data_IF_330481176934
#
_entry.id   IF_330481176934
#
_cell.length_a   1.000
_cell.length_b   1.000
_cell.length_c   1.000
_cell.angle_alpha   90.00
_cell.angle_beta   90.00
_cell.angle_gamma   90.00
#
_symmetry.space_group_name_H-M   'P 1'
#
loop_
_entity.id
_entity.type
_entity.pdbx_description
1 polymer ?
#
# COMPACT_ATOMS: atom_id res chain seq x y z
N UNK A 1 25.44 4.05 -3.33
CA UNK A 1 24.23 4.87 -3.42
C UNK A 1 23.14 4.94 -4.62
N UNK A 2 24.11 4.83 -6.14
CA UNK A 2 23.58 4.90 -7.24
C UNK A 2 22.53 3.62 -7.41
N UNK A 3 22.97 2.59 -6.66
CA UNK A 3 22.13 1.25 -7.26
C UNK A 3 20.83 1.68 -6.41
N UNK A 4 20.97 1.92 -5.40
CA UNK A 4 19.32 2.02 -4.78
C UNK A 4 18.25 3.67 -5.82
N UNK A 5 19.09 4.49 -6.42
CA UNK A 5 18.23 4.87 -6.84
C UNK A 5 18.14 4.07 -8.61
N UNK A 6 18.87 3.42 -8.53
CA UNK A 6 18.00 2.91 -10.05
C UNK A 6 16.81 1.72 -9.74
N UNK A 7 16.90 1.44 -8.40
CA UNK A 7 15.80 0.27 -8.13
C UNK A 7 14.50 0.89 -8.11
N UNK A 8 13.42 0.17 -9.19
CA UNK A 8 11.61 0.66 -9.32
C UNK A 8 11.11 0.77 -8.34
N UNK A 9 11.63 -0.44 -7.05
CA UNK A 9 10.74 -0.66 -6.08
C UNK A 9 11.01 0.58 -4.72
N UNK A 10 12.31 0.81 -4.52
CA UNK A 10 12.67 1.86 -3.59
C UNK A 10 12.05 2.80 -4.28
N UNK A 11 12.24 3.62 -5.36
CA UNK A 11 11.90 4.61 -5.80
C UNK A 11 9.66 4.71 -5.16
N UNK A 12 9.23 3.62 -6.02
CA UNK A 12 7.83 3.63 -5.94
C UNK A 12 7.68 3.15 -4.40
N UNK A 13 7.85 2.70 -3.68
CA UNK A 13 8.11 2.98 -2.14
C UNK A 13 8.46 4.54 -1.45
N UNK A 14 9.46 5.17 -1.73
CA UNK A 14 9.64 7.05 -1.45
C UNK A 14 8.49 7.33 -2.00
N UNK A 15 7.94 7.69 -3.33
CA UNK A 15 7.06 7.95 -3.81
C UNK A 15 5.60 8.03 -2.95
N UNK A 16 5.41 6.43 -2.67
CA UNK A 16 3.83 6.35 -1.90
C UNK A 16 4.24 7.16 -0.03
N UNK A 17 5.17 6.77 0.29
CA UNK A 17 5.77 7.59 1.60
C UNK A 17 5.76 8.70 1.49
N UNK A 18 6.16 9.53 0.51
CA UNK A 18 5.96 11.00 0.10
C UNK A 18 4.89 11.91 0.00
N UNK A 19 4.11 10.82 -0.78
CA UNK A 19 2.84 11.19 -1.00
C UNK A 19 1.74 11.48 -0.41
N UNK A 20 1.68 9.63 0.39
CA UNK A 20 0.85 9.88 1.41
C UNK A 20 1.18 10.97 2.80
N UNK A 21 2.13 10.88 3.22
CA UNK A 21 2.75 12.23 4.39
C UNK A 21 1.97 13.41 3.96
N UNK A 22 2.35 13.74 2.41
CA UNK A 22 2.09 15.03 2.08
C UNK A 22 0.22 15.18 1.94
N UNK A 23 -0.32 14.20 1.44
CA UNK A 23 -1.91 13.95 0.98
C UNK A 23 -2.29 14.51 3.15
N UNK A 24 -1.92 13.55 3.65
CA UNK A 24 -2.61 13.27 5.28
C UNK A 24 -1.95 14.80 5.61
N UNK A 25 -0.92 15.37 5.94
CA UNK A 25 -0.68 16.28 6.32
C UNK A 25 -1.46 17.35 5.60
N UNK A 26 -1.54 17.95 4.01
CA UNK A 26 -3.26 18.38 3.58
C UNK A 26 -4.48 18.14 4.74
N UNK A 27 -4.83 17.43 4.36
CA UNK A 27 -6.20 17.06 4.88
C UNK A 27 -6.23 17.15 6.64
N UNK A 28 -5.14 17.29 7.32
CA UNK A 28 -5.09 17.67 8.63
C UNK A 28 -5.30 18.59 8.99
N UNK A 29 -4.23 19.80 8.41
CA UNK A 29 -4.38 21.24 8.30
C UNK A 29 -5.74 22.04 7.93
N UNK A 30 -6.37 21.19 6.62
CA UNK A 30 -7.94 21.56 6.37
C UNK A 30 -9.06 21.14 7.50
N UNK A 31 -8.78 19.79 7.68
CA UNK A 31 -10.13 19.44 8.59
C UNK A 31 -9.97 19.06 9.93
N UNK A 32 -8.50 19.97 10.54
CA UNK A 32 -8.44 20.25 12.36
C UNK A 32 -7.65 21.00 12.22
N UNK A 33 -7.68 21.83 13.36
CA UNK A 33 -7.13 23.14 13.52
C UNK A 33 -5.53 22.57 14.01
N UNK A 34 -4.52 21.97 13.24
CA UNK A 34 -3.60 21.78 13.61
C UNK A 34 -2.30 22.49 12.89
N UNK A 35 -1.38 23.18 13.29
CA UNK A 35 0.03 23.48 12.53
C UNK A 35 0.59 23.14 11.78
N UNK A 36 1.04 24.04 10.54
CA UNK A 36 1.64 22.85 9.36
C UNK A 36 2.38 21.91 10.04
N UNK A 37 3.50 22.17 11.09
CA UNK A 37 4.62 21.41 11.74
C UNK A 37 4.38 20.49 12.01
N UNK A 38 2.75 20.40 12.82
CA UNK A 38 2.56 19.57 13.99
C UNK A 38 1.95 18.55 12.83
N UNK A 39 0.59 18.61 11.69
CA UNK A 39 0.27 17.71 11.02
C UNK A 39 1.08 17.29 10.13
N UNK A 40 2.56 17.98 9.72
CA UNK A 40 3.51 17.24 9.22
C UNK A 40 3.96 16.02 9.98
N UNK A 41 4.62 16.17 11.47
CA UNK A 41 5.44 15.29 12.52
C UNK A 41 4.26 14.22 12.53
N UNK A 42 2.76 14.61 13.18
CA UNK A 42 1.73 13.15 13.49
C UNK A 42 1.98 12.40 11.68
N UNK A 43 1.22 12.89 10.67
CA UNK A 43 1.22 12.11 9.68
C UNK A 43 2.46 11.56 9.21
N UNK A 44 3.77 12.43 9.03
CA UNK A 44 4.92 11.42 8.50
C UNK A 44 5.55 10.50 9.81
N UNK A 45 5.17 10.54 11.09
CA UNK A 45 5.45 9.34 11.85
C UNK A 45 4.49 8.29 11.53
N UNK A 46 3.32 8.40 11.49
CA UNK A 46 1.90 7.34 11.26
C UNK A 46 2.28 6.94 10.07
N UNK A 47 2.68 7.68 9.01
CA UNK A 47 2.95 6.99 7.87
C UNK A 47 4.24 5.86 7.74
N UNK A 48 5.58 6.55 8.56
CA UNK A 48 6.20 5.26 8.45
C UNK A 48 6.01 4.34 9.35
N UNK A 49 5.53 4.63 10.54
CA UNK A 49 4.83 3.66 11.91
C UNK A 49 4.27 2.05 10.76
N UNK A 50 3.12 2.65 9.94
CA UNK A 50 2.11 1.99 9.28
C UNK A 50 2.67 1.07 8.29
N UNK A 51 3.57 1.60 7.51
CA UNK A 51 4.19 1.27 6.78
C UNK A 51 5.32 0.44 6.66
N UNK A 52 5.91 0.48 7.93
CA UNK A 52 7.09 -0.53 8.71
C UNK A 52 6.31 -1.82 9.40
N UNK A 53 4.79 -1.72 9.45
CA UNK A 53 4.21 -2.87 10.45
C UNK A 53 4.96 -2.28 11.35
N UNK A 54 5.31 -1.48 12.49
CA UNK A 54 5.84 -1.36 13.73
C UNK A 54 4.28 -0.80 14.77
N UNK A 55 3.29 -0.37 14.17
CA UNK A 55 2.17 -0.21 15.10
C UNK A 55 1.96 1.27 15.79
N UNK A 56 3.27 1.73 16.28
CA UNK A 56 3.22 2.56 16.95
C UNK A 56 2.58 3.97 16.81
N UNK A 57 1.72 4.53 17.84
CA UNK A 57 0.64 5.36 17.49
C UNK A 57 0.96 6.91 18.05
N UNK A 58 1.26 7.57 17.77
CA UNK A 58 1.78 9.30 18.19
C UNK A 58 0.83 10.53 18.50
N UNK A 59 -0.35 10.34 17.60
CA UNK A 59 -1.72 10.75 18.13
C UNK A 59 -3.00 9.67 17.78
N UNK A 60 -3.99 9.91 18.30
CA UNK A 60 -5.07 9.25 17.76
C UNK A 60 -5.41 9.53 16.74
N UNK A 61 -5.65 8.86 15.90
CA UNK A 61 -6.36 8.85 14.36
C UNK A 61 -7.24 8.55 13.91
N UNK A 62 -8.17 7.59 14.47
CA UNK A 62 -9.50 7.55 14.97
C UNK A 62 -10.44 9.07 15.03
N UNK A 63 -9.91 9.77 15.79
CA UNK A 63 -10.08 11.15 15.70
C UNK A 63 -10.27 12.29 14.17
N UNK A 64 -9.28 11.49 13.56
CA UNK A 64 -8.72 12.05 11.84
C UNK A 64 -10.25 11.78 10.86
N UNK A 65 -9.50 13.13 10.00
CA UNK A 65 -10.70 12.97 9.17
C UNK A 65 -10.94 11.55 7.88
N UNK A 66 -12.46 11.00 7.55
CA UNK A 66 -11.78 10.04 6.88
C UNK A 66 -11.40 9.60 6.04
N UNK A 67 -10.47 10.87 5.08
CA UNK A 67 -9.58 10.48 4.28
C UNK A 67 -8.18 10.79 4.82
N UNK A 68 -7.96 10.83 5.39
CA UNK A 68 -6.80 10.77 6.12
C UNK A 68 -6.75 9.12 6.56
N UNK A 69 -7.83 8.84 7.30
CA UNK A 69 -8.35 7.01 7.88
C UNK A 69 -8.08 6.07 6.50
N UNK A 70 -8.81 6.50 5.52
CA UNK A 70 -9.41 5.83 4.72
C UNK A 70 -7.45 5.12 3.49
N UNK A 71 -6.22 6.40 3.66
CA UNK A 71 -4.89 6.61 3.44
C UNK A 71 -4.44 5.78 4.16
N UNK A 72 -4.48 5.77 5.51
CA UNK A 72 -3.84 5.01 6.60
C UNK A 72 -4.16 3.07 6.31
N UNK A 73 -5.37 2.88 5.89
CA UNK A 73 -5.82 1.59 5.94
C UNK A 73 -5.18 0.69 4.61
N UNK A 74 -5.52 1.96 3.02
CA UNK A 74 -4.71 1.07 2.23
C UNK A 74 -3.01 1.30 2.37
N UNK A 75 -2.28 2.29 3.38
CA UNK A 75 -0.72 1.79 3.48
C UNK A 75 -0.73 0.86 4.41
N UNK A 76 -1.66 0.37 4.97
CA UNK A 76 -1.95 -1.11 5.97
C UNK A 76 -1.58 -2.48 4.78
N UNK A 77 -2.36 -2.43 3.11
CA UNK A 77 -1.82 -3.10 2.64
C UNK A 77 -1.02 -3.88 2.20
N UNK A 78 0.08 -1.98 2.08
CA UNK A 78 1.13 -2.15 1.24
C UNK A 78 2.30 -2.48 1.96
N UNK A 79 2.99 -3.75 2.28
CA UNK A 79 3.65 -3.55 3.02
C UNK A 79 5.35 -3.14 2.74
N UNK A 80 6.65 -3.13 3.25
CA UNK A 80 7.82 -2.33 2.70
C UNK A 80 8.17 -3.28 1.76
N UNK A 81 9.41 -2.79 1.73
CA UNK A 81 10.41 -3.81 0.41
C UNK A 81 10.81 -4.78 0.33
N UNK A 82 10.44 -5.39 -1.04
CA UNK A 82 11.18 -7.06 -0.96
C UNK A 82 12.55 -7.56 0.51
N UNK A 83 12.78 -8.02 1.35
CA UNK A 83 13.91 -8.70 2.11
C UNK A 83 13.78 -7.59 3.21
N UNK A 84 12.04 -6.63 3.28
CA UNK A 84 12.33 -6.15 4.86
C UNK A 84 11.36 -7.07 5.91
N UNK A 85 11.58 -7.26 6.96
CA UNK A 85 10.19 -7.77 7.93
C UNK A 85 9.10 -7.49 8.07
N UNK A 86 8.52 -6.49 7.27
CA UNK A 86 7.64 -6.04 7.41
C UNK A 86 6.12 -6.61 6.70
N UNK A 87 5.41 -6.63 7.10
CA UNK A 87 4.20 -7.57 6.93
C UNK A 87 3.33 -7.49 5.43
N UNK A 88 2.35 -7.44 5.53
CA UNK A 88 1.70 -7.41 3.85
C UNK A 88 1.98 -7.88 2.63
N UNK A 89 1.16 -6.91 1.90
CA UNK A 89 1.73 -7.20 0.15
C UNK A 89 2.98 -6.54 -0.34
N UNK A 90 4.11 -7.01 -0.90
CA UNK A 90 5.55 -5.92 -0.50
C UNK A 90 5.26 -5.30 -1.84
N UNK A 91 6.25 -4.31 -1.67
CA UNK A 91 5.82 -2.95 -2.69
C UNK A 91 6.20 -3.83 -4.40
N UNK A 92 7.27 -4.68 -3.96
CA UNK A 92 7.56 -5.41 -5.28
C UNK A 92 6.28 -5.82 -6.25
N UNK A 93 5.18 -6.18 -5.59
CA UNK A 93 4.32 -7.20 -6.02
C UNK A 93 2.73 -6.09 -6.48
N UNK A 94 3.23 -5.39 -5.94
CA UNK A 94 2.01 -3.95 -6.47
C UNK A 94 2.68 -3.91 -7.44
N UNK A 95 4.28 -2.82 -7.44
CA UNK A 95 4.54 -3.22 -9.09
C UNK A 95 4.80 -3.78 -10.36
N UNK A 96 5.10 -4.83 -9.61
CA UNK A 96 5.14 -6.23 -10.92
C UNK A 96 3.12 -5.71 -11.40
N UNK A 97 2.21 -6.23 -10.16
CA UNK A 97 0.53 -5.98 -10.63
C UNK A 97 0.28 -4.96 -11.50
N UNK A 98 0.79 -3.62 -11.24
CA UNK A 98 0.69 -2.70 -12.09
C UNK A 98 1.35 -2.58 -13.74
N UNK A 99 2.42 -3.00 -13.55
CA UNK A 99 2.85 -3.44 -15.16
C UNK A 99 2.50 -4.66 -15.36
N UNK A 100 1.76 -4.88 -15.18
CA UNK A 100 1.31 -6.66 -15.83
C UNK A 100 -0.04 -5.98 -16.29
N UNK A 101 -1.21 -5.26 -15.00
CA UNK A 101 -2.38 -4.90 -15.89
C UNK A 101 -1.96 -4.07 -17.10
N UNK A 102 -1.03 -2.80 -16.67
CA UNK A 102 -0.73 -1.77 -17.72
C UNK A 102 -0.45 -2.52 -19.25
N UNK A 103 0.67 -3.44 -18.97
CA UNK A 103 0.91 -4.67 -20.49
C UNK A 103 0.33 -5.21 -21.09
N UNK A 104 -1.08 -5.70 -20.45
CA UNK A 104 -2.35 -6.30 -20.75
C UNK A 104 -3.47 -5.51 -21.69
N UNK A 105 -3.52 -4.00 -20.96
CA UNK A 105 -4.27 -3.15 -21.15
C UNK A 105 -3.61 -2.48 -22.78
N UNK A 106 -2.32 -2.41 -23.11
CA UNK A 106 -1.63 -2.09 -24.21
C UNK A 106 -1.69 -3.12 -25.26
N UNK A 107 -1.48 -4.41 -24.72
CA UNK A 107 -1.73 -5.62 -25.65
C UNK A 107 -3.04 -5.96 -26.40
N UNK A 108 -3.96 -5.46 -25.77
CA UNK A 108 -5.57 -5.16 -25.66
C UNK A 108 -5.67 -4.26 -26.92
N UNK A 109 -5.23 -3.14 -26.94
CA UNK A 109 -4.74 -2.30 -27.67
C UNK A 109 -4.33 -2.09 -28.89
N UNK A 110 -2.95 -2.96 -29.00
CA UNK A 110 -1.94 -3.41 -29.84
C UNK A 110 -1.76 -5.00 -30.00
N UNK A 111 -2.28 -5.37 -30.76
CA UNK A 111 -2.37 -7.30 -30.41
C UNK A 111 -0.84 -7.80 -31.07
N UNK A 112 -0.34 -6.60 -32.42
CA UNK A 112 0.88 -7.16 -32.43
C UNK A 112 2.09 -6.96 -31.83
N UNK A 113 1.92 -6.28 -30.61
CA UNK A 113 3.28 -6.26 -29.67
C UNK A 113 3.19 -7.31 -28.46
N UNK A 114 4.36 -7.71 -28.37
CA UNK A 114 5.18 -8.64 -27.35
C UNK A 114 5.06 -8.03 -26.07
N UNK A 115 4.38 -7.34 -25.28
CA UNK A 115 4.59 -6.98 -24.12
C UNK A 115 4.97 -7.72 -23.08
N UNK A 116 6.28 -7.68 -23.06
CA UNK A 116 7.07 -8.56 -21.84
C UNK A 116 6.90 -7.72 -20.41
N UNK A 117 6.55 -7.71 -19.45
CA UNK A 117 6.55 -7.14 -17.76
C UNK A 117 8.07 -7.03 -17.65
N UNK A 118 9.04 -5.96 -17.51
CA UNK A 118 10.35 -5.42 -16.93
C UNK A 118 10.42 -5.41 -15.91
N UNK A 119 11.30 -5.89 -14.72
CA UNK A 119 11.81 -4.87 -13.66
C UNK A 119 12.88 -5.08 -13.49
N UNK A 120 13.49 -3.73 -12.87
CA UNK A 120 15.02 -2.88 -13.28
C UNK A 120 15.97 -4.04 -14.44
N UNK A 121 15.42 -4.07 -15.57
CA UNK A 121 15.80 -4.35 -16.93
C UNK A 121 16.34 -5.66 -17.17
N UNK A 122 15.67 -6.42 -16.35
CA UNK A 122 15.07 -7.60 -16.44
C UNK A 122 13.56 -8.49 -16.88
N UNK A 123 13.51 -9.06 -17.66
CA UNK A 123 12.21 -9.80 -18.39
C UNK A 123 11.51 -10.80 -17.28
N UNK A 124 10.55 -10.52 -16.79
CA UNK A 124 10.22 -11.17 -15.90
C UNK A 124 9.03 -12.34 -16.10
N UNK A 125 9.33 -13.71 -16.15
CA UNK A 125 8.62 -14.75 -16.38
C UNK A 125 7.24 -14.85 -15.88
N UNK A 126 6.56 -15.44 -16.75
CA UNK A 126 4.91 -15.42 -16.48
C UNK A 126 4.54 -16.16 -15.58
N UNK A 127 5.43 -17.34 -15.20
CA UNK A 127 5.09 -17.80 -13.61
C UNK A 127 5.49 -17.32 -12.75
N UNK A 128 6.15 -16.53 -12.61
CA UNK A 128 5.92 -15.26 -11.23
C UNK A 128 5.01 -13.83 -11.07
N UNK A 129 4.76 -13.87 -12.29
CA UNK A 129 3.79 -13.10 -12.76
C UNK A 129 2.18 -13.57 -12.16
N UNK A 130 1.78 -15.25 -12.37
CA UNK A 130 1.02 -15.64 -12.30
C UNK A 130 1.12 -15.69 -10.54
N UNK A 131 1.99 -16.06 -9.85
CA UNK A 131 2.34 -16.45 -8.66
C UNK A 131 1.41 -15.17 -8.16
N UNK A 132 2.29 -13.54 -8.37
CA UNK A 132 1.88 -12.82 -7.53
C UNK A 132 0.29 -12.17 -7.76
N UNK A 133 -0.06 -12.31 -9.07
CA UNK A 133 -1.81 -12.78 -9.24
C UNK A 133 -2.87 -13.68 -8.41
N UNK A 134 -1.91 -14.75 -8.18
CA UNK A 134 -2.69 -15.69 -7.73
C UNK A 134 -2.82 -15.16 -5.55
N UNK A 135 -1.63 -14.83 -5.63
CA UNK A 135 -1.38 -14.75 -3.73
C UNK A 135 -2.10 -12.91 -3.46
N UNK A 136 -2.15 -12.12 -4.57
CA UNK A 136 -2.84 -10.96 -4.68
C UNK A 136 -4.12 -11.52 -4.27
N UNK A 137 -5.06 -12.38 -5.18
CA UNK A 137 -6.25 -12.59 -4.76
C UNK A 137 -6.63 -13.73 -4.09
N UNK A 138 -5.83 -14.37 -3.43
CA UNK A 138 -6.20 -15.39 -2.25
C UNK A 138 -5.96 -13.96 -1.07
N UNK A 139 -4.63 -13.40 -0.71
CA UNK A 139 -4.49 -12.10 0.33
C UNK A 139 -6.63 -11.32 0.40
N UNK A 140 -6.46 -11.19 -1.01
CA UNK A 140 -8.08 -9.99 -0.98
C UNK A 140 -8.90 -11.16 -0.49
N UNK A 141 -9.32 -12.02 -0.65
CA UNK A 141 -10.52 -12.92 -0.55
C UNK A 141 -10.03 -13.26 1.03
N UNK A 142 -9.16 -13.21 1.92
CA UNK A 142 -9.05 -13.62 3.13
C UNK A 142 -9.17 -12.26 4.11
N UNK A 143 -8.56 -11.41 3.23
CA UNK A 143 -9.19 -10.29 4.02
C UNK A 143 -10.79 -9.76 4.49
N UNK A 144 -11.36 -10.07 2.85
CA UNK A 144 -12.86 -9.89 2.79
C UNK A 144 -13.26 -10.59 3.78
N UNK A 145 -13.17 -12.33 4.06
CA UNK A 145 -13.57 -13.28 4.61
C UNK A 145 -13.49 -12.38 6.66
N UNK A 146 -12.53 -12.07 6.68
CA UNK A 146 -11.95 -11.85 8.32
C UNK A 146 -12.88 -10.44 8.08
N UNK A 147 -13.27 -9.43 7.32
CA UNK A 147 -13.83 -8.50 7.65
C UNK A 147 -15.42 -8.73 8.19
N UNK A 148 -16.01 -9.57 6.86
CA UNK A 148 -17.20 -9.65 6.68
C UNK A 148 -17.33 -10.62 7.84
N UNK A 149 -16.38 -11.45 8.95
CA UNK A 149 -16.87 -12.54 9.67
C UNK A 149 -17.12 -11.27 10.85
N UNK A 150 -16.34 -10.59 10.89
CA UNK A 150 -16.06 -9.07 12.15
C UNK A 150 -17.16 -8.11 12.18
N UNK A 151 -17.86 -7.99 10.99
CA UNK A 151 -19.11 -7.64 10.85
C UNK A 151 -19.74 -8.24 11.23
N UNK A 152 -20.17 -9.52 11.26
CA UNK A 152 -21.73 -10.45 12.38
C UNK A 152 -20.87 -10.25 13.43
N UNK A 153 -20.41 -10.15 13.78
CA UNK A 153 -19.99 -9.88 15.41
C UNK A 153 -20.28 -8.30 16.11
N UNK A 154 -20.69 -7.40 14.76
CA UNK A 154 -21.48 -6.21 15.40
C UNK A 154 -19.91 -5.15 15.32
N UNK A 155 -19.04 -5.45 14.92
CA UNK A 155 -17.65 -4.67 14.51
C UNK A 155 -18.36 -3.41 13.18
N UNK A 156 -17.97 -2.23 13.68
CA UNK A 156 -18.35 -1.43 12.62
C UNK A 156 -16.95 -1.82 11.10
N UNK A 157 -17.89 -1.41 9.92
CA UNK A 157 -17.61 -1.98 8.57
C UNK A 157 -15.88 -1.15 8.51
N UNK A 158 -15.65 -0.39 8.54
CA UNK A 158 -14.22 0.54 8.57
C UNK A 158 -13.27 0.20 9.13
N UNK A 159 -13.75 -0.50 10.97
CA UNK A 159 -12.82 -0.44 11.90
C UNK A 159 -12.47 -2.57 11.91
N UNK A 160 -13.61 -2.94 11.10
CA UNK A 160 -13.51 -4.46 10.36
C UNK A 160 -12.61 -4.23 9.64
N UNK A 161 -12.78 -3.69 8.15
CA UNK A 161 -11.63 -3.77 7.22
C UNK A 161 -10.26 -3.36 7.72
N UNK A 162 -10.23 -2.30 8.45
CA UNK A 162 -8.53 -2.05 9.40
C UNK A 162 -8.28 -2.84 10.08
N UNK A 163 -8.86 -3.72 10.54
CA UNK A 163 -8.33 -4.79 11.86
C UNK A 163 -8.21 -6.26 11.28
N UNK A 164 -8.91 -6.13 9.87
CA UNK A 164 -8.40 -7.51 8.66
C UNK A 164 -7.39 -7.43 8.20
N UNK A 165 -7.14 -6.53 7.68
CA UNK A 165 -6.01 -5.94 6.60
C UNK A 165 -4.78 -5.83 7.90
N UNK A 166 -4.59 -5.25 9.06
CA UNK A 166 -3.70 -5.33 10.32
C UNK A 166 -3.30 -6.44 10.96
N UNK A 167 -4.17 -7.85 10.96
CA UNK A 167 -4.03 -9.03 11.16
C UNK A 167 -3.49 -10.23 10.35
N UNK A 168 -3.37 -9.21 8.60
CA UNK A 168 -2.90 -9.66 7.88
C UNK A 168 -1.45 -9.35 7.31
N UNK A 169 -0.68 -8.01 7.74
CA UNK A 169 -0.04 -7.35 7.40
C UNK A 169 1.24 -7.70 8.17
#
# INVERSE_FOLDING_TARGET
>A
PRVLWKNSEFKAYLVMLTAATALITWNLMDGMDFSGTQAFRYAAFQVASISSTTGFVSNDFDVWPSFSKLLIILLMFIGGCAGSTSGGIKVTRFVLLFKMVYSLVWQKLHPQMLAHVKMNGQEMPENVLYSVARFFFVYIMLCVLWAFLMICDGVPALAAIGVSVSTMG
#
